data_IF_840771787929
#
_entry.id   IF_840771787929
#
_cell.length_a   1.000
_cell.length_b   1.000
_cell.length_c   1.000
_cell.angle_alpha   90.00
_cell.angle_beta   90.00
_cell.angle_gamma   90.00
#
_symmetry.space_group_name_H-M   'P 1'
#
loop_
_entity.id
_entity.type
_entity.pdbx_description
1 polymer ?
#
# COMPACT_ATOMS: atom_id res chain seq x y z
N UNK A 1 3.19 9.29 11.79
CA UNK A 1 4.29 8.82 12.28
C UNK A 1 5.62 8.80 13.52
N UNK A 2 5.29 8.76 14.87
CA UNK A 2 6.39 8.70 15.62
C UNK A 2 7.86 8.26 15.11
N UNK A 3 8.93 8.68 14.95
CA UNK A 3 10.24 8.93 13.55
C UNK A 3 10.49 7.30 14.32
N UNK A 4 10.86 6.90 15.45
CA UNK A 4 10.88 5.30 16.49
C UNK A 4 10.23 4.42 16.12
N UNK A 5 8.61 4.24 15.09
CA UNK A 5 8.07 3.69 15.08
C UNK A 5 7.54 3.64 13.20
N UNK A 6 8.76 3.95 12.79
CA UNK A 6 8.43 4.22 11.01
C UNK A 6 8.87 2.77 10.56
N UNK A 7 9.86 2.03 11.42
CA UNK A 7 10.45 0.84 10.52
C UNK A 7 8.58 -0.24 10.65
N UNK A 8 8.28 -0.16 11.56
CA UNK A 8 6.69 -0.95 11.60
C UNK A 8 5.92 -0.83 10.26
N UNK A 9 5.98 0.58 10.14
CA UNK A 9 5.03 0.75 8.96
C UNK A 9 5.64 0.15 8.06
N UNK A 10 6.70 0.43 7.78
CA UNK A 10 7.43 -0.56 6.37
C UNK A 10 7.49 -2.20 6.25
N UNK A 11 7.33 -2.56 7.49
CA UNK A 11 7.46 -4.44 7.82
C UNK A 11 5.76 -4.80 7.83
N UNK A 12 4.88 -3.69 7.43
CA UNK A 12 3.46 -3.75 7.25
C UNK A 12 2.57 -4.22 5.69
N UNK A 13 2.75 -5.61 5.43
CA UNK A 13 1.85 -5.60 4.10
C UNK A 13 1.02 -5.02 3.71
N UNK A 14 0.08 -4.33 4.73
CA UNK A 14 -0.93 -3.80 4.46
C UNK A 14 -0.70 -1.98 4.02
N UNK A 15 0.45 -1.67 4.06
CA UNK A 15 0.92 -0.22 3.65
C UNK A 15 0.98 -0.79 1.70
N UNK A 16 1.98 -1.81 1.19
CA UNK A 16 1.97 -1.93 -0.22
C UNK A 16 0.59 -2.18 -0.45
N UNK A 17 -0.10 -3.09 -0.04
CA UNK A 17 -0.96 -3.43 -0.52
C UNK A 17 -2.31 -2.14 -0.82
N UNK A 18 -2.38 -1.34 0.33
CA UNK A 18 -3.20 -0.09 0.17
C UNK A 18 -2.08 0.88 -0.50
N UNK A 19 -1.28 1.04 -0.90
CA UNK A 19 -0.42 2.11 -1.64
C UNK A 19 -0.51 1.42 -3.29
N UNK A 20 -0.38 0.36 -3.33
CA UNK A 20 -0.48 -0.42 -4.54
C UNK A 20 -2.37 -0.14 -5.17
N UNK A 21 -3.67 0.21 -4.35
CA UNK A 21 -4.91 -0.12 -4.93
C UNK A 21 -5.11 1.24 -5.00
N UNK A 22 -4.71 2.24 -3.80
CA UNK A 22 -4.83 4.06 -4.10
C UNK A 22 -4.20 4.24 -5.34
N UNK A 23 -2.63 3.60 -5.80
CA UNK A 23 -2.50 3.90 -7.19
C UNK A 23 -3.03 3.64 -8.52
N UNK A 24 -3.73 2.30 -8.25
CA UNK A 24 -4.64 1.66 -9.09
C UNK A 24 -5.90 2.52 -9.64
N UNK A 25 -6.45 3.12 -8.60
CA UNK A 25 -7.84 3.95 -8.57
C UNK A 25 -7.74 5.08 -8.83
N UNK A 26 -6.59 5.65 -8.32
CA UNK A 26 -6.60 6.98 -8.27
C UNK A 26 -5.44 7.59 -9.70
N UNK A 27 -4.58 7.13 -9.93
CA UNK A 27 -4.29 7.03 -11.44
C UNK A 27 -4.71 7.43 -12.65
N UNK A 28 -6.42 6.48 -12.81
CA UNK A 28 -7.72 6.86 -13.73
C UNK A 28 -8.51 8.00 -13.28
N UNK A 29 -8.41 8.91 -12.34
CA UNK A 29 -9.27 9.66 -12.02
C UNK A 29 -8.22 11.42 -11.70
N UNK A 30 -7.31 11.05 -12.04
CA UNK A 30 -6.01 11.94 -12.01
C UNK A 30 -6.53 13.37 -11.99
N UNK A 31 -7.31 14.00 -13.50
CA UNK A 31 -7.84 14.53 -13.39
C UNK A 31 -9.55 15.01 -13.57
N UNK A 32 -10.08 14.09 -12.47
CA UNK A 32 -11.53 14.29 -12.10
C UNK A 32 -11.58 14.63 -10.69
N UNK A 33 -12.39 15.50 -10.54
CA UNK A 33 -13.09 16.24 -9.15
C UNK A 33 -13.60 15.04 -8.69
N UNK A 34 -12.97 15.07 -6.64
CA UNK A 34 -14.12 13.87 -5.90
C UNK A 34 -14.91 14.55 -5.06
N UNK A 35 -14.20 15.60 -4.71
CA UNK A 35 -14.96 16.99 -4.04
C UNK A 35 -14.84 18.44 -4.35
N UNK A 36 -16.23 18.72 -4.90
CA UNK A 36 -17.05 19.83 -5.42
C UNK A 36 -17.25 21.02 -4.35
N UNK A 37 -16.69 22.44 -4.57
CA UNK A 37 -17.50 23.11 -3.10
C UNK A 37 -17.92 24.07 -4.25
N UNK A 38 -19.01 24.34 -3.51
CA UNK A 38 -20.21 25.32 -4.08
C UNK A 38 -20.13 26.64 -3.38
N UNK A 39 -19.70 27.37 -4.14
CA UNK A 39 -19.40 28.87 -3.96
C UNK A 39 -20.15 29.94 -4.88
N UNK A 40 -20.60 30.96 -4.21
CA UNK A 40 -21.50 31.95 -4.69
C UNK A 40 -21.19 32.36 -6.30
N UNK A 41 -20.13 31.86 -6.99
CA UNK A 41 -19.76 32.30 -8.27
C UNK A 41 -19.65 31.01 -8.87
N UNK A 42 -20.01 29.73 -8.77
CA UNK A 42 -19.71 28.90 -9.52
C UNK A 42 -18.93 27.40 -8.52
N UNK A 43 -18.64 25.93 -9.48
CA UNK A 43 -18.27 25.05 -8.60
C UNK A 43 -16.85 24.85 -8.55
N UNK A 44 -16.19 25.19 -7.89
CA UNK A 44 -14.34 24.79 -8.05
C UNK A 44 -13.93 23.28 -7.26
N UNK A 45 -13.08 22.61 -7.98
CA UNK A 45 -12.87 21.57 -7.06
C UNK A 45 -11.74 21.67 -6.19
N UNK A 46 -11.62 20.89 -5.21
CA UNK A 46 -10.91 21.00 -3.85
C UNK A 46 -10.14 19.88 -4.11
N UNK A 47 -10.51 18.66 -4.65
CA UNK A 47 -9.65 17.14 -4.06
C UNK A 47 -9.64 16.88 -5.68
N UNK A 48 -8.57 16.64 -6.09
CA UNK A 48 -8.81 15.48 -7.38
C UNK A 48 -8.04 14.36 -7.04
N UNK A 49 -8.32 13.16 -8.18
CA UNK A 49 -7.46 11.88 -7.74
C UNK A 49 -5.36 12.48 -7.84
N UNK A 50 -5.37 13.43 -8.50
CA UNK A 50 -3.76 13.75 -9.02
C UNK A 50 -3.72 13.91 -7.13
N UNK A 51 -4.29 15.14 -6.79
CA UNK A 51 -3.51 15.99 -5.44
C UNK A 51 -3.93 14.92 -4.05
N UNK A 52 -5.06 13.80 -3.97
CA UNK A 52 -4.58 12.72 -3.29
C UNK A 52 -3.61 11.79 -3.11
N UNK A 53 -3.16 11.35 -4.31
CA UNK A 53 -1.61 10.86 -4.62
C UNK A 53 -0.59 11.61 -4.04
N UNK A 54 -0.37 13.05 -5.04
CA UNK A 54 0.26 13.76 -4.45
C UNK A 54 0.72 13.86 -2.82
N UNK A 55 -0.45 14.04 -1.90
CA UNK A 55 -0.35 13.93 -0.97
C UNK A 55 0.12 12.85 -0.10
N UNK A 56 -0.14 11.75 -0.47
CA UNK A 56 -0.13 10.56 -0.03
C UNK A 56 1.93 9.99 -0.89
N UNK A 57 2.61 11.44 -1.37
CA UNK A 57 3.81 10.80 -1.86
C UNK A 57 3.87 9.73 -2.76
N UNK A 58 2.70 9.20 -3.53
CA UNK A 58 2.45 7.97 -4.60
C UNK A 58 2.79 8.50 -5.64
N UNK A 59 3.21 7.63 -6.23
CA UNK A 59 3.74 7.56 -7.87
C UNK A 59 3.26 6.50 -8.53
N UNK A 60 3.01 6.98 -9.96
CA UNK A 60 2.26 5.51 -10.63
C UNK A 60 3.29 4.47 -11.09
N UNK A 61 4.80 4.71 -10.96
CA UNK A 61 6.42 3.67 -11.09
C UNK A 61 6.23 2.99 -9.96
N UNK A 62 5.66 2.90 -8.31
CA UNK A 62 5.81 2.35 -7.59
C UNK A 62 4.57 1.44 -7.37
N UNK A 63 3.23 1.14 -8.71
CA UNK A 63 2.21 0.46 -8.40
C UNK A 63 2.92 -1.63 -8.46
N UNK A 64 4.09 -1.17 -9.16
CA UNK A 64 4.21 -2.59 -9.68
C UNK A 64 5.35 -3.13 -8.59
N UNK A 65 5.90 -2.43 -8.08
CA UNK A 65 6.72 -2.24 -6.81
C UNK A 65 6.25 -2.58 -5.65
N UNK A 66 5.31 -2.67 -5.48
CA UNK A 66 4.15 -2.50 -4.28
C UNK A 66 3.97 -3.83 -4.49
N UNK A 67 3.90 -4.29 -5.63
CA UNK A 67 2.58 -5.77 -5.82
C UNK A 67 4.13 -6.74 -5.67
N UNK A 68 5.32 -6.27 -6.20
CA UNK A 68 6.20 -7.66 -5.95
C UNK A 68 6.52 -7.45 -4.53
N UNK A 69 6.58 -6.61 -3.70
CA UNK A 69 6.68 -6.50 -2.23
C UNK A 69 5.75 -7.36 -1.29
N UNK A 70 4.94 -7.16 -1.84
CA UNK A 70 3.47 -8.50 -1.61
C UNK A 70 3.88 -9.92 -1.83
N UNK A 71 4.08 -10.19 -2.87
CA UNK A 71 4.66 -11.88 -3.41
C UNK A 71 5.78 -11.96 -2.38
N UNK A 72 6.67 -10.85 -2.34
CA UNK A 72 7.99 -11.33 -0.99
C UNK A 72 7.46 -11.41 -0.26
N UNK A 73 6.13 -10.83 0.59
CA UNK A 73 5.84 -11.06 1.78
C UNK A 73 5.15 -12.66 1.56
N UNK A 74 4.12 -12.80 0.69
CA UNK A 74 3.90 -14.35 0.31
C UNK A 74 4.68 -15.39 0.78
N UNK A 75 5.53 -15.55 -0.24
CA UNK A 75 6.83 -15.93 -0.01
C UNK A 75 7.57 -16.59 1.22
N UNK A 76 7.86 -15.15 1.43
CA UNK A 76 8.26 -15.17 3.15
C UNK A 76 7.95 -15.93 4.03
N UNK A 77 6.22 -15.26 4.48
CA UNK A 77 5.48 -16.58 5.25
C UNK A 77 5.62 -17.58 4.67
N UNK A 78 5.17 -18.11 3.32
CA UNK A 78 5.33 -19.62 3.08
C UNK A 78 6.15 -20.30 3.36
N UNK A 79 7.68 -19.55 3.78
CA UNK A 79 9.38 -20.56 3.59
C UNK A 79 9.18 -20.54 5.02
N UNK A 80 8.76 -19.34 6.01
CA UNK A 80 8.61 -19.24 7.80
C UNK A 80 8.01 -20.53 8.21
N UNK A 81 6.23 -20.48 7.65
CA UNK A 81 5.56 -21.58 8.04
C UNK A 81 6.41 -23.00 7.76
N UNK A 82 6.81 -23.11 6.54
CA UNK A 82 7.27 -24.54 6.21
C UNK A 82 8.53 -24.89 7.12
N UNK A 83 9.44 -23.52 7.54
CA UNK A 83 10.48 -24.00 8.49
C UNK A 83 9.88 -24.37 9.82
N UNK A 84 9.06 -23.29 10.24
CA UNK A 84 8.35 -23.88 11.45
C UNK A 84 7.79 -25.56 11.30
N UNK A 85 6.81 -25.87 10.51
CA UNK A 85 6.24 -27.20 10.54
C UNK A 85 7.87 -28.45 10.13
N UNK A 86 8.49 -28.30 9.51
CA UNK A 86 9.60 -28.52 9.33
C UNK A 86 10.59 -28.87 10.81
N UNK A 87 10.89 -27.78 11.47
CA UNK A 87 11.51 -27.85 13.04
C UNK A 87 10.83 -28.97 13.49
N UNK A 88 9.48 -28.91 13.56
CA UNK A 88 8.39 -29.65 14.76
C UNK A 88 8.54 -30.96 14.10
N UNK A 89 8.50 -31.28 12.81
CA UNK A 89 8.12 -32.80 12.55
C UNK A 89 9.63 -33.32 13.10
N UNK A 90 11.03 -33.02 12.60
CA UNK A 90 12.41 -33.20 13.09
C UNK A 90 12.38 -33.34 14.35
N UNK A 91 11.79 -32.54 15.40
CA UNK A 91 12.00 -32.39 16.68
C UNK A 91 11.06 -33.83 17.74
N UNK A 92 9.74 -34.11 16.62
CA UNK A 92 8.78 -35.48 17.12
C UNK A 92 9.49 -36.44 16.90
N UNK A 93 10.82 -36.37 15.94
CA UNK A 93 11.34 -37.86 15.55
C UNK A 93 12.40 -38.25 16.70
N UNK A 94 12.64 -37.15 17.48
CA UNK A 94 13.42 -37.75 18.86
C UNK A 94 12.36 -38.04 19.90
#
# INVERSE_FOLDING_TARGET
LPKYWLFMYFFSMYKYALDALLINEYSCLDSKCLVWFEEAQGKICLVTGGGVLEKKGLHEKQRWFNVYVLLGFFVLYRVLCFLTLLRRISGSKR
#
